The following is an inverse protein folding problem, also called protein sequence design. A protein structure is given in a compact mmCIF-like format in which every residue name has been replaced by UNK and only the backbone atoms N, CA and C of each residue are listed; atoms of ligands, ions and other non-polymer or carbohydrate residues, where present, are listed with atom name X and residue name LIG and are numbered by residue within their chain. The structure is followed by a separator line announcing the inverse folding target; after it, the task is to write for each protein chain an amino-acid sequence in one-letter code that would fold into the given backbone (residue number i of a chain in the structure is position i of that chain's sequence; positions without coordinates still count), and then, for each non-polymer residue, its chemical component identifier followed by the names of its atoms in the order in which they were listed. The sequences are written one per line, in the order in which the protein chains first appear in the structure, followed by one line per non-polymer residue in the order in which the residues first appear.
data_IF_149375858282
#
_entry.id   IF_149375858282
#
_cell.length_a   1.000
_cell.length_b   1.000
_cell.length_c   1.000
_cell.angle_alpha   90.00
_cell.angle_beta   90.00
_cell.angle_gamma   90.00
#
_symmetry.space_group_name_H-M   'P 1'
#
loop_
_entity.id
_entity.type
_entity.pdbx_description
1 polymer ?
#
# COMPACT_ATOMS: atom_id res chain seq x y z
N UNK A 1 31.79 26.79 -19.47
CA UNK A 1 30.91 26.55 -18.84
C UNK A 1 29.97 26.19 -19.90
N UNK A 2 29.41 24.60 -20.17
CA UNK A 2 27.65 24.52 -20.46
C UNK A 2 27.19 23.46 -18.95
N UNK A 3 25.95 24.31 -18.53
CA UNK A 3 24.97 23.83 -17.82
C UNK A 3 24.53 22.92 -18.12
N UNK A 4 24.97 21.50 -17.26
CA UNK A 4 24.26 20.05 -17.86
C UNK A 4 22.98 20.10 -16.67
N UNK A 5 21.28 20.67 -17.34
CA UNK A 5 20.12 19.64 -16.89
C UNK A 5 20.22 18.55 -16.64
N UNK A 6 20.63 18.15 -15.06
CA UNK A 6 20.55 16.72 -14.43
C UNK A 6 18.70 16.75 -14.36
N UNK A 7 18.39 16.04 -15.71
CA UNK A 7 16.89 15.72 -15.83
C UNK A 7 16.84 14.83 -14.28
N UNK A 8 15.88 15.09 -13.32
CA UNK A 8 15.40 14.56 -12.20
C UNK A 8 14.84 13.19 -12.60
N UNK A 9 15.67 11.86 -12.89
CA UNK A 9 14.94 10.37 -13.09
C UNK A 9 13.69 10.78 -12.01
N UNK A 10 12.71 10.42 -12.22
CA UNK A 10 11.18 9.86 -11.59
C UNK A 10 12.21 8.63 -10.86
N UNK A 11 12.58 8.66 -9.34
CA UNK A 11 12.61 7.50 -8.53
C UNK A 11 11.26 6.77 -8.71
N UNK A 12 12.34 5.34 -9.21
CA UNK A 12 11.00 4.48 -9.73
C UNK A 12 10.31 4.14 -8.47
N UNK A 13 9.24 4.17 -8.85
CA UNK A 13 8.31 3.74 -7.32
C UNK A 13 8.49 2.95 -6.81
N UNK A 14 8.10 2.98 -5.38
CA UNK A 14 8.98 1.82 -4.43
C UNK A 14 7.80 0.69 -4.40
N UNK A 15 8.53 -0.10 -4.97
CA UNK A 15 8.29 -1.32 -5.78
C UNK A 15 8.84 -1.85 -4.27
N UNK A 16 7.90 -2.14 -3.01
CA UNK A 16 7.68 -3.20 -1.96
C UNK A 16 8.89 -4.56 -2.55
N UNK A 17 9.84 -4.77 -2.49
CA UNK A 17 11.12 -5.74 -2.94
C UNK A 17 10.79 -7.43 -2.51
N UNK A 18 9.22 -7.64 -2.43
CA UNK A 18 8.96 -8.79 -2.18
C UNK A 18 7.90 -8.27 -3.82
N UNK A 19 8.13 -9.28 -4.92
CA UNK A 19 7.17 -9.72 -6.26
C UNK A 19 5.81 -10.31 -5.75
N UNK A 20 4.79 -10.05 -4.80
CA UNK A 20 3.62 -10.72 -4.46
C UNK A 20 2.60 -9.95 -5.42
N UNK A 21 2.68 -10.70 -6.44
CA UNK A 21 1.45 -10.36 -7.15
C UNK A 21 0.20 -10.58 -6.02
N UNK A 22 -0.48 -9.85 -5.51
CA UNK A 22 -1.60 -9.97 -4.59
C UNK A 22 -2.95 -10.01 -5.72
N UNK A 23 -3.18 -10.98 -6.42
CA UNK A 23 -4.11 -11.50 -6.98
C UNK A 23 -5.34 -11.66 -6.28
N UNK A 24 -6.17 -10.85 -5.92
CA UNK A 24 -7.40 -10.55 -5.06
C UNK A 24 -8.18 -10.76 -6.38
N UNK A 25 -8.74 -12.07 -6.45
CA UNK A 25 -9.95 -12.47 -7.33
C UNK A 25 -11.19 -11.56 -7.29
N UNK A 26 -12.08 -10.98 -7.90
CA UNK A 26 -13.54 -10.44 -7.84
C UNK A 26 -14.15 -11.95 -7.06
N UNK A 27 -15.28 -11.17 -6.59
CA UNK A 27 -15.76 -12.04 -5.65
C UNK A 27 -16.78 -12.91 -6.41
N UNK A 28 -16.84 -14.42 -6.45
CA UNK A 28 -17.74 -15.26 -7.64
C UNK A 28 -18.85 -14.65 -8.04
N UNK A 29 -19.54 -13.78 -7.43
CA UNK A 29 -21.02 -13.58 -7.61
C UNK A 29 -21.06 -12.01 -8.30
N UNK A 30 -20.11 -11.15 -8.78
CA UNK A 30 -19.86 -10.07 -8.79
C UNK A 30 -20.87 -10.06 -10.08
N UNK A 31 -20.78 -10.82 -11.34
CA UNK A 31 -21.17 -10.76 -12.53
C UNK A 31 -23.16 -11.19 -11.98
N UNK A 32 -23.20 -12.08 -11.83
CA UNK A 32 -24.98 -11.89 -11.37
C UNK A 32 -25.50 -11.07 -10.64
N UNK A 33 -25.14 -10.66 -9.48
CA UNK A 33 -25.18 -8.91 -8.87
C UNK A 33 -25.39 -8.15 -9.74
N UNK A 34 -24.29 -8.09 -10.95
CA UNK A 34 -24.23 -6.94 -12.13
C UNK A 34 -25.69 -6.96 -13.12
N UNK A 35 -25.94 -7.87 -13.41
CA UNK A 35 -27.42 -8.43 -13.69
C UNK A 35 -28.48 -7.94 -13.33
N UNK A 36 -28.51 -8.21 -12.44
CA UNK A 36 -29.75 -8.10 -11.20
C UNK A 36 -30.32 -6.25 -10.97
N UNK A 37 -28.59 -5.93 -10.58
CA UNK A 37 -28.45 -3.81 -10.59
C UNK A 37 -29.43 -3.62 -12.36
N UNK A 38 -29.20 -4.01 -13.08
CA UNK A 38 -29.48 -3.51 -14.32
C UNK A 38 -30.63 -3.76 -14.99
N UNK A 39 -31.22 -5.12 -14.32
CA UNK A 39 -32.58 -5.72 -14.22
C UNK A 39 -33.87 -4.50 -13.94
N UNK A 40 -33.07 -4.80 -12.23
CA UNK A 40 -33.74 -3.66 -11.26
C UNK A 40 -33.83 -2.49 -11.39
N UNK A 41 -32.81 -1.33 -12.24
CA UNK A 41 -33.06 -0.10 -12.83
C UNK A 41 -33.91 -0.04 -13.90
N UNK A 42 -34.19 -0.95 -14.99
CA UNK A 42 -34.69 -1.41 -16.08
C UNK A 42 -36.73 -1.65 -16.00
N UNK A 43 -36.63 -2.41 -14.65
CA UNK A 43 -38.18 -2.59 -14.56
C UNK A 43 -38.59 -1.03 -13.33
N UNK A 44 -37.63 -0.70 -12.95
CA UNK A 44 -38.17 0.90 -12.34
C UNK A 44 -38.21 1.62 -13.40
N UNK A 45 -37.89 1.59 -13.85
CA UNK A 45 -37.78 2.91 -15.14
C UNK A 45 -39.15 2.79 -15.80
N UNK A 46 -39.05 1.33 -16.43
CA UNK A 46 -40.53 1.02 -17.12
C UNK A 46 -41.63 1.11 -16.41
N UNK A 47 -41.77 0.50 -14.97
CA UNK A 47 -42.89 0.32 -14.43
C UNK A 47 -43.33 1.75 -14.23
N UNK A 48 -42.37 3.07 -13.31
CA UNK A 48 -42.53 4.27 -12.51
C UNK A 48 -43.27 5.03 -13.93
N UNK A 49 -43.17 4.77 -15.40
CA UNK A 49 -43.29 5.65 -16.44
C UNK A 49 -44.55 5.15 -16.90
N UNK A 50 -45.00 3.43 -17.35
CA UNK A 50 -45.93 3.16 -17.09
C UNK A 50 -46.97 3.28 -16.39
N UNK A 51 -46.76 3.30 -14.89
CA UNK A 51 -47.84 3.36 -14.08
C UNK A 51 -48.08 5.14 -13.57
N UNK A 52 -47.49 6.01 -14.26
CA UNK A 52 -47.62 7.16 -13.83
C UNK A 52 -48.02 7.83 -14.99
N UNK A 53 -47.75 7.61 -16.01
CA UNK A 53 -48.58 8.06 -17.42
C UNK A 53 -49.96 7.51 -17.36
N UNK A 54 -50.42 6.19 -16.65
CA UNK A 54 -51.60 5.53 -16.71
C UNK A 54 -52.51 5.79 -15.70
N UNK A 55 -52.50 4.70 -14.84
CA UNK A 55 -53.26 4.74 -13.63
C UNK A 55 -52.79 5.72 -12.46
N UNK A 56 -51.71 6.12 -12.65
CA UNK A 56 -51.04 7.07 -11.06
C UNK A 56 -51.01 9.06 -11.71
N UNK A 57 -51.88 9.32 -12.99
CA UNK A 57 -51.30 10.42 -13.65
C UNK A 57 -51.90 11.39 -12.72
N UNK A 58 -52.57 11.71 -11.95
CA UNK A 58 -52.39 12.67 -10.95
C UNK A 58 -52.27 12.52 -9.44
N UNK A 59 -51.63 11.61 -9.68
CA UNK A 59 -51.29 11.32 -8.30
C UNK A 59 -49.63 12.08 -7.82
N UNK A 60 -49.65 13.03 -6.54
CA UNK A 60 -48.31 13.68 -6.23
C UNK A 60 -48.39 13.25 -5.04
N UNK A 61 -46.82 13.24 -4.36
CA UNK A 61 -46.57 13.05 -3.41
C UNK A 61 -45.32 13.85 -3.04
N UNK A 62 -45.69 15.64 -2.16
CA UNK A 62 -44.79 16.59 -2.19
C UNK A 62 -44.20 15.93 -0.66
N UNK A 63 -43.03 15.59 -0.45
CA UNK A 63 -42.37 15.09 0.77
C UNK A 63 -41.01 15.89 0.71
N UNK A 64 -40.77 16.96 1.18
CA UNK A 64 -39.21 17.63 1.41
C UNK A 64 -38.83 17.35 1.95
N UNK A 65 -38.49 16.86 3.16
CA UNK A 65 -37.62 16.05 4.18
C UNK A 65 -37.14 14.65 3.63
N UNK A 66 -38.00 13.75 2.91
CA UNK A 66 -37.49 12.73 2.21
C UNK A 66 -36.61 12.67 1.24
N UNK A 67 -37.13 13.84 0.11
CA UNK A 67 -36.38 14.54 -0.88
C UNK A 67 -35.16 14.41 -0.27
N UNK A 68 -35.02 15.55 0.65
CA UNK A 68 -33.54 16.39 0.99
C UNK A 68 -32.72 15.46 1.64
N UNK A 69 -33.20 14.23 2.21
CA UNK A 69 -32.55 13.10 2.99
C UNK A 69 -31.83 12.48 2.00
N UNK A 70 -32.82 12.42 0.98
CA UNK A 70 -32.02 11.56 -0.15
C UNK A 70 -30.89 11.74 -1.08
N UNK A 71 -31.12 13.23 -1.15
CA UNK A 71 -30.27 14.24 -1.98
C UNK A 71 -29.22 14.14 -1.32
N UNK A 72 -28.96 14.86 -0.15
CA UNK A 72 -28.45 14.75 0.96
C UNK A 72 -26.90 13.62 1.34
N UNK A 73 -27.89 12.77 1.58
CA UNK A 73 -26.88 11.35 1.48
C UNK A 73 -26.20 11.12 0.42
N UNK A 74 -26.46 11.46 -0.72
CA UNK A 74 -26.07 11.15 -2.08
C UNK A 74 -24.74 12.03 -2.18
N UNK A 75 -25.08 13.11 -1.64
CA UNK A 75 -23.85 13.89 -1.58
C UNK A 75 -22.78 14.25 -0.98
N UNK A 76 -23.14 13.36 0.57
CA UNK A 76 -22.26 13.04 1.71
C UNK A 76 -21.44 11.57 0.87
N UNK A 77 -22.28 10.89 0.32
CA UNK A 77 -21.78 9.75 -0.57
C UNK A 77 -20.74 9.82 -1.62
N UNK A 78 -20.61 10.76 -2.25
CA UNK A 78 -19.76 11.43 -3.72
C UNK A 78 -18.69 12.07 -3.23
N UNK A 79 -18.75 13.29 -1.90
CA UNK A 79 -17.70 13.65 -0.98
C UNK A 79 -16.78 12.44 -0.54
N UNK A 80 -17.10 11.42 0.03
CA UNK A 80 -16.73 10.36 0.32
C UNK A 80 -15.82 9.80 -1.09
N UNK A 81 -16.95 9.34 -1.81
CA UNK A 81 -16.40 8.63 -3.09
C UNK A 81 -15.09 9.39 -3.53
N UNK A 82 -15.23 10.53 -3.82
CA UNK A 82 -14.18 11.39 -4.25
C UNK A 82 -12.91 11.45 -3.68
N UNK A 83 -12.81 11.63 -1.87
CA UNK A 83 -11.79 11.47 -0.91
C UNK A 83 -11.35 10.05 -1.21
N UNK A 84 -11.95 9.02 -1.31
CA UNK A 84 -11.19 7.72 -1.40
C UNK A 84 -10.38 7.61 -2.92
N UNK A 85 -11.10 7.97 -3.92
CA UNK A 85 -10.17 8.00 -5.11
C UNK A 85 -9.54 8.71 -5.27
N UNK A 86 -9.03 9.94 -4.93
CA UNK A 86 -7.72 10.76 -4.72
C UNK A 86 -7.23 10.44 -3.71
N UNK A 87 -7.31 9.71 -2.48
CA UNK A 87 -6.47 8.68 -1.32
C UNK A 87 -5.56 7.91 -2.43
N UNK A 88 -6.69 7.09 -3.23
CA UNK A 88 -5.89 6.13 -4.31
C UNK A 88 -5.28 6.49 -5.06
N UNK A 89 -4.82 8.01 -5.63
CA UNK A 89 -4.35 8.49 -6.57
C UNK A 89 -2.83 9.16 -6.10
N UNK A 90 -3.29 9.68 -5.04
CA UNK A 90 -1.87 9.98 -3.91
C UNK A 90 -1.07 8.32 -3.96
N UNK A 91 -1.80 7.42 -3.27
CA UNK A 91 -0.86 6.57 -2.96
C UNK A 91 -0.38 5.56 -4.61
N UNK A 92 -0.81 5.64 -5.40
CA UNK A 92 -0.31 5.52 -7.16
C UNK A 92 -0.60 4.22 -7.09
N UNK A 93 -2.07 4.33 -6.41
CA UNK A 93 -3.14 2.65 -6.65
C UNK A 93 -4.40 3.14 -7.34
N UNK A 94 -4.18 4.44 -7.85
CA UNK A 94 -5.33 4.59 -8.95
C UNK A 94 -5.75 4.61 -10.40
N UNK A 95 -6.95 4.60 -10.88
CA UNK A 95 -6.85 3.93 -11.82
C UNK A 95 -6.47 5.35 -13.07
N UNK A 96 -6.91 5.30 -14.22
CA UNK A 96 -6.65 6.59 -15.52
C UNK A 96 -7.71 7.55 -15.18
N UNK A 97 -8.85 7.84 -14.15
CA UNK A 97 -9.93 7.90 -14.44
C UNK A 97 -10.55 8.42 -12.76
N UNK A 98 -9.44 8.33 -11.86
CA UNK A 98 -10.03 8.74 -10.70
C UNK A 98 -9.98 10.27 -10.41
N UNK A 99 -9.36 11.17 -11.11
CA UNK A 99 -8.77 12.53 -10.74
C UNK A 99 -10.14 12.84 -11.29
N UNK A 100 -10.63 12.70 -12.27
CA UNK A 100 -11.48 13.07 -13.12
C UNK A 100 -12.93 12.63 -12.57
N UNK A 101 -13.25 11.33 -12.17
CA UNK A 101 -14.41 11.08 -11.33
C UNK A 101 -14.47 11.46 -10.10
N UNK A 102 -13.36 11.49 -9.56
CA UNK A 102 -13.49 12.48 -8.15
C UNK A 102 -14.21 13.86 -8.36
N UNK A 103 -13.35 14.83 -9.37
CA UNK A 103 -13.87 16.03 -9.63
C UNK A 103 -15.37 16.04 -10.31
N UNK A 104 -15.97 14.75 -10.84
CA UNK A 104 -17.48 14.80 -10.85
C UNK A 104 -18.29 14.67 -9.84
N UNK A 105 -17.95 14.05 -8.90
CA UNK A 105 -18.30 13.74 -7.45
C UNK A 105 -18.45 14.86 -6.81
N UNK A 106 -17.32 15.74 -6.76
CA UNK A 106 -17.24 16.63 -5.90
C UNK A 106 -18.41 17.49 -6.31
N UNK A 107 -18.14 18.20 -7.80
CA UNK A 107 -19.54 18.87 -8.53
C UNK A 107 -20.66 18.62 -8.34
N UNK A 108 -20.66 17.43 -9.04
CA UNK A 108 -22.70 17.12 -8.61
C UNK A 108 -23.03 17.32 -6.96
N UNK A 109 -22.04 16.34 -6.52
CA UNK A 109 -22.64 16.32 -5.12
C UNK A 109 -22.63 17.38 -4.12
N UNK A 110 -21.89 18.48 -4.28
CA UNK A 110 -21.76 19.59 -4.04
C UNK A 110 -23.30 20.45 -4.03
N UNK A 111 -23.42 20.48 -5.95
CA UNK A 111 -24.79 21.29 -6.38
C UNK A 111 -26.02 20.58 -5.76
N UNK A 112 -26.10 19.45 -5.51
CA UNK A 112 -26.72 18.11 -5.18
C UNK A 112 -27.36 18.65 -3.39
N UNK A 113 -26.43 18.62 -2.82
CA UNK A 113 -26.14 19.54 -1.68
C UNK A 113 -26.87 20.53 -1.59
N UNK A 114 -26.76 21.12 -2.11
CA UNK A 114 -27.34 22.70 -1.98
C UNK A 114 -29.02 22.74 -2.85
N UNK A 115 -29.04 22.18 -3.69
CA UNK A 115 -30.46 21.81 -4.09
C UNK A 115 -31.66 20.90 -2.73
N UNK A 116 -30.60 20.20 -2.41
CA UNK A 116 -31.33 19.63 -0.72
C UNK A 116 -32.01 20.38 -0.41
N UNK A 117 -31.16 21.75 0.02
CA UNK A 117 -31.64 22.93 1.02
C UNK A 117 -32.50 23.65 0.74
N UNK A 118 -33.07 24.05 -0.56
CA UNK A 118 -33.70 24.57 -1.22
C UNK A 118 -35.33 24.19 -1.17
N UNK A 119 -36.54 25.00 -0.96
CA UNK A 119 -37.34 24.50 -1.19
C UNK A 119 -37.58 24.66 -2.83
N UNK A 120 -38.91 24.10 -3.06
CA UNK A 120 -38.96 23.34 -4.24
C UNK A 120 -39.44 24.82 -5.11
N UNK A 121 -39.01 25.03 -6.11
CA UNK A 121 -39.51 26.14 -7.23
C UNK A 121 -38.36 26.26 -8.23
N UNK A 122 -37.82 27.68 -8.69
CA UNK A 122 -37.04 27.75 -9.83
C UNK A 122 -35.67 27.33 -9.63
N UNK A 123 -34.92 27.68 -8.55
CA UNK A 123 -33.61 27.75 -8.00
C UNK A 123 -33.15 26.27 -7.56
N UNK A 124 -34.37 25.65 -7.38
CA UNK A 124 -34.38 24.13 -7.04
C UNK A 124 -34.77 23.38 -7.96
N UNK A 125 -35.09 23.42 -9.48
CA UNK A 125 -34.69 22.74 -10.55
C UNK A 125 -33.33 23.44 -11.20
N UNK A 126 -33.10 24.35 -11.40
CA UNK A 126 -31.99 24.96 -11.90
C UNK A 126 -30.64 23.87 -10.92
N UNK A 127 -30.46 24.42 -9.39
CA UNK A 127 -29.48 23.53 -9.39
C UNK A 127 -29.10 22.14 -9.35
N UNK A 128 -30.36 21.04 -9.12
CA UNK A 128 -30.52 20.28 -9.95
C UNK A 128 -29.81 19.87 -11.41
N UNK A 129 -30.35 20.51 -12.14
CA UNK A 129 -30.46 20.07 -13.49
C UNK A 129 -28.65 20.90 -14.07
N UNK A 130 -28.16 21.49 -13.29
CA UNK A 130 -26.94 22.17 -13.39
C UNK A 130 -25.81 21.35 -12.99
N UNK A 131 -26.00 20.19 -11.73
CA UNK A 131 -25.68 19.32 -11.08
C UNK A 131 -25.11 18.46 -12.04
N UNK A 132 -26.59 17.98 -12.46
CA UNK A 132 -26.48 16.82 -13.56
C UNK A 132 -25.51 17.41 -15.01
N UNK A 133 -25.41 18.16 -15.41
CA UNK A 133 -25.01 19.17 -16.40
C UNK A 133 -23.43 18.75 -16.54
N UNK A 134 -22.92 19.27 -14.70
CA UNK A 134 -21.84 19.93 -14.63
C UNK A 134 -21.09 18.44 -14.40
N UNK A 135 -21.86 17.52 -13.77
CA UNK A 135 -21.94 15.92 -13.33
C UNK A 135 -21.06 15.22 -14.49
N UNK A 136 -22.09 15.19 -15.50
CA UNK A 136 -22.11 14.64 -16.99
C UNK A 136 -20.62 15.02 -17.47
N UNK A 137 -20.49 16.71 -17.72
CA UNK A 137 -19.71 16.79 -18.29
C UNK A 137 -17.94 16.44 -17.82
N UNK A 138 -18.05 16.67 -16.07
CA UNK A 138 -16.77 16.14 -15.39
C UNK A 138 -16.47 14.38 -15.63
N UNK A 139 -17.49 13.87 -15.60
CA UNK A 139 -17.26 12.34 -15.92
C UNK A 139 -17.05 12.23 -17.22
N UNK A 140 -17.18 12.82 -18.58
CA UNK A 140 -17.20 12.61 -19.82
C UNK A 140 -15.36 12.99 -19.90
N UNK A 141 -14.78 13.55 -19.09
CA UNK A 141 -12.78 14.09 -18.96
C UNK A 141 -12.88 12.43 -18.66
N UNK A 142 -13.55 11.34 -18.60
CA UNK A 142 -12.62 9.81 -19.07
C UNK A 142 -12.26 9.70 -20.01
N UNK A 143 -12.40 10.12 -21.07
CA UNK A 143 -11.83 10.52 -21.90
C UNK A 143 -10.49 10.96 -22.24
N UNK A 144 -10.25 11.66 -21.66
CA UNK A 144 -8.87 12.36 -21.51
C UNK A 144 -7.90 11.25 -20.91
N UNK A 145 -6.62 11.65 -21.70
CA UNK A 145 -5.33 10.81 -20.83
C UNK A 145 -4.97 11.08 -19.84
N UNK A 146 -4.44 9.85 -18.95
CA UNK A 146 -3.73 10.20 -17.93
C UNK A 146 -2.81 10.86 -17.41
N UNK A 147 -1.83 11.43 -18.22
CA UNK A 147 -0.80 12.15 -18.43
C UNK A 147 -1.43 13.68 -17.91
N UNK A 148 -2.43 14.01 -18.35
CA UNK A 148 -2.97 15.58 -17.72
C UNK A 148 -3.32 14.95 -16.54
N UNK A 149 -3.99 14.29 -16.52
CA UNK A 149 -4.71 14.40 -14.97
C UNK A 149 -3.63 14.12 -13.92
N UNK A 150 -2.36 13.76 -14.04
CA UNK A 150 -1.56 13.79 -12.80
C UNK A 150 -0.73 14.84 -12.71
N UNK A 151 -0.91 15.92 -13.84
CA UNK A 151 -0.57 16.80 -13.48
C UNK A 151 -1.37 17.93 -13.14
N UNK A 152 -2.44 17.89 -12.97
CA UNK A 152 -3.54 18.70 -12.70
C UNK A 152 -4.09 17.93 -11.19
N UNK A 153 -3.54 16.88 -10.60
CA UNK A 153 -3.80 16.10 -9.84
C UNK A 153 -4.17 16.91 -8.59
N UNK A 154 -3.53 17.97 -7.91
CA UNK A 154 -2.95 18.39 -6.65
C UNK A 154 -4.27 20.02 -6.71
N UNK A 155 -4.35 19.99 -7.62
CA UNK A 155 -4.92 21.52 -8.07
C UNK A 155 -6.63 20.74 -8.55
N UNK A 156 -7.00 20.09 -9.53
CA UNK A 156 -8.33 20.28 -9.95
C UNK A 156 -9.23 20.00 -9.43
N UNK A 157 -9.78 19.11 -8.15
CA UNK A 157 -10.50 18.72 -7.27
C UNK A 157 -10.98 20.38 -6.26
N UNK A 158 -9.68 20.97 -6.26
CA UNK A 158 -10.41 22.53 -5.29
C UNK A 158 -10.89 23.27 -6.89
N UNK A 159 -10.10 23.29 -7.64
CA UNK A 159 -10.18 24.05 -8.95
C UNK A 159 -12.08 24.21 -8.61
N UNK A 160 -12.55 22.32 -9.39
CA UNK A 160 -13.85 22.21 -9.09
C UNK A 160 -14.50 22.23 -8.04
N UNK A 161 -14.29 22.38 -6.71
CA UNK A 161 -15.02 22.40 -6.00
C UNK A 161 -15.46 24.64 -5.33
N UNK A 162 -14.08 25.07 -5.62
CA UNK A 162 -14.17 26.65 -5.94
C UNK A 162 -15.13 27.02 -7.01
N UNK A 163 -14.94 26.82 -7.97
CA UNK A 163 -15.92 27.18 -8.72
C UNK A 163 -17.25 26.45 -8.84
N UNK A 164 -17.38 25.36 -8.44
CA UNK A 164 -19.15 25.10 -8.71
C UNK A 164 -19.65 25.43 -7.06
N UNK A 165 -18.81 25.53 -6.07
CA UNK A 165 -19.50 26.37 -4.50
C UNK A 165 -20.15 27.80 -4.99
N UNK A 166 -19.09 28.29 -5.69
CA UNK A 166 -18.84 30.03 -5.97
C UNK A 166 -20.46 30.12 -6.98
N UNK A 167 -20.20 29.14 -8.27
CA UNK A 167 -21.44 29.08 -8.88
C UNK A 167 -23.10 29.35 -8.34
N UNK A 168 -23.16 27.81 -7.30
CA UNK A 168 -24.15 27.50 -6.96
C UNK A 168 -24.38 28.46 -5.54
N UNK A 169 -23.68 29.03 -4.62
CA UNK A 169 -23.72 30.37 -3.90
C UNK A 169 -24.57 31.80 -4.79
N UNK A 170 -24.26 31.65 -5.82
CA UNK A 170 -24.12 32.94 -6.22
C UNK A 170 -26.05 32.63 -7.34
N UNK A 171 -25.64 31.43 -7.53
CA UNK A 171 -27.14 31.13 -7.93
C UNK A 171 -28.54 31.33 -6.83
N UNK A 172 -28.17 31.04 -5.56
CA UNK A 172 -28.56 31.38 -4.72
C UNK A 172 -29.36 32.91 -4.35
N UNK A 173 -27.83 33.22 -4.15
CA UNK A 173 -27.43 34.62 -3.74
C UNK A 173 -28.57 35.66 -4.72
N UNK A 174 -28.91 35.39 -5.84
CA UNK A 174 -29.14 35.99 -7.04
C UNK A 174 -30.33 35.64 -7.65
N UNK A 175 -31.85 34.95 -6.91
CA UNK A 175 -32.36 34.19 -8.07
C UNK A 175 -32.64 34.69 -9.11
N UNK A 176 -33.24 36.42 -9.26
CA UNK A 176 -33.84 37.04 -10.34
C UNK A 176 -32.79 36.84 -11.80
N UNK A 177 -31.69 36.21 -12.07
CA UNK A 177 -30.48 36.08 -12.54
C UNK A 177 -30.30 34.80 -13.60
N UNK A 178 -30.91 33.28 -12.68
CA UNK A 178 -31.17 32.25 -12.84
C UNK A 178 -32.12 32.34 -14.39
N UNK A 179 -31.87 31.15 -15.34
CA UNK A 179 -33.07 31.09 -16.19
C UNK A 179 -34.68 30.14 -15.68
N UNK A 180 -35.62 30.96 -15.98
CA UNK A 180 -36.80 30.06 -15.78
C UNK A 180 -36.56 28.57 -16.04
N UNK A 181 -36.72 28.25 -15.02
CA UNK A 181 -36.70 26.37 -14.83
C UNK A 181 -38.08 25.69 -15.05
N UNK A 182 -39.19 26.15 -14.51
CA UNK A 182 -40.34 26.25 -14.03
C UNK A 182 -41.67 26.95 -15.10
N UNK A 183 -42.61 26.47 -15.45
CA UNK A 183 -43.32 26.94 -16.04
C UNK A 183 -44.89 26.67 -15.65
N UNK A 184 -45.98 27.30 -15.72
CA UNK A 184 -47.02 26.59 -15.22
C UNK A 184 -47.95 26.46 -16.53
N UNK A 185 -48.48 25.25 -17.19
CA UNK A 185 -48.76 25.02 -18.11
C UNK A 185 -50.80 25.76 -18.57
N UNK A 186 -51.38 25.45 -19.63
CA UNK A 186 -52.83 26.13 -19.51
C UNK A 186 -53.82 25.11 -18.29
N UNK A 187 -53.31 24.14 -18.14
CA UNK A 187 -53.89 23.21 -17.21
C UNK A 187 -53.53 23.73 -15.70
N UNK A 188 -52.57 24.75 -15.33
CA UNK A 188 -52.13 25.10 -13.54
C UNK A 188 -51.11 24.09 -13.29
N UNK A 189 -50.66 23.02 -14.12
CA UNK A 189 -49.40 22.48 -13.86
C UNK A 189 -48.24 22.77 -13.75
N UNK A 190 -47.26 22.76 -12.98
CA UNK A 190 -45.83 22.79 -13.27
C UNK A 190 -45.45 22.01 -13.95
N UNK A 191 -44.58 22.16 -15.49
CA UNK A 191 -43.66 21.62 -16.19
C UNK A 191 -42.54 22.26 -16.06
N UNK A 192 -41.17 21.38 -16.27
CA UNK A 192 -39.83 21.80 -16.68
C UNK A 192 -39.86 22.75 -18.48
N UNK A 193 -38.90 23.50 -17.64
CA UNK A 193 -38.49 24.20 -18.97
C UNK A 193 -37.81 23.71 -20.28
N UNK A 194 -37.55 24.14 -21.12
CA UNK A 194 -36.66 23.71 -22.30
C UNK A 194 -35.14 23.61 -21.48
N UNK A 195 -34.87 24.56 -20.94
CA UNK A 195 -33.48 24.84 -20.01
C UNK A 195 -33.08 23.91 -19.26
N UNK A 196 -34.42 23.57 -18.38
CA UNK A 196 -33.91 22.34 -17.40
C UNK A 196 -33.66 20.65 -18.43
N UNK A 197 -34.95 20.82 -19.19
CA UNK A 197 -34.80 19.45 -20.16
C UNK A 197 -33.32 19.13 -21.21
N UNK A 198 -33.15 20.24 -21.21
CA UNK A 198 -31.74 20.53 -21.98
C UNK A 198 -30.52 20.03 -21.18
N UNK A 199 -30.16 20.77 -20.48
CA UNK A 199 -29.14 20.56 -19.03
C UNK A 199 -29.17 18.69 -18.82
N UNK A 200 -30.45 18.34 -18.40
CA UNK A 200 -30.15 17.21 -18.17
C UNK A 200 -29.53 16.18 -19.31
N UNK A 201 -30.54 16.50 -20.11
CA UNK A 201 -30.84 15.26 -21.60
C UNK A 201 -28.84 15.56 -21.95
N UNK A 202 -28.24 16.84 -22.23
CA UNK A 202 -27.08 16.40 -22.51
C UNK A 202 -25.92 16.08 -21.26
N UNK A 203 -26.48 16.63 -20.15
CA UNK A 203 -26.00 15.48 -18.91
C UNK A 203 -26.24 14.36 -18.96
N UNK A 204 -26.81 13.85 -19.45
CA UNK A 204 -27.47 12.16 -19.51
C UNK A 204 -26.87 11.47 -20.70
N UNK A 205 -26.88 12.31 -21.62
CA UNK A 205 -25.65 12.19 -22.46
C UNK A 205 -24.40 11.56 -22.39
N UNK A 206 -23.96 13.06 -21.74
CA UNK A 206 -22.76 12.89 -21.69
C UNK A 206 -21.93 11.73 -20.38
N UNK A 207 -23.28 11.61 -19.44
CA UNK A 207 -22.92 10.24 -18.30
C UNK A 207 -22.90 8.74 -19.46
N UNK A 208 -23.95 8.89 -20.25
CA UNK A 208 -23.76 7.49 -21.06
C UNK A 208 -22.62 7.15 -22.07
N UNK A 209 -22.26 8.37 -22.56
CA UNK A 209 -20.83 8.36 -23.18
C UNK A 209 -19.71 7.86 -22.18
N UNK A 210 -19.71 8.26 -20.85
CA UNK A 210 -18.62 7.78 -20.06
C UNK A 210 -18.64 6.55 -19.62
N UNK A 211 -19.72 6.05 -19.76
CA UNK A 211 -20.04 4.58 -19.24
C UNK A 211 -19.41 4.01 -20.42
N UNK A 212 -19.96 4.00 -22.11
CA UNK A 212 -19.04 3.03 -22.59
C UNK A 212 -17.95 3.56 -23.41
N UNK A 213 -17.08 4.53 -22.18
CA UNK A 213 -15.45 4.37 -22.49
C UNK A 213 -15.13 3.06 -21.06
N UNK A 214 -15.96 3.16 -20.11
CA UNK A 214 -15.71 2.67 -18.53
C UNK A 214 -15.96 1.55 -18.70
N UNK A 215 -17.02 0.83 -19.63
CA UNK A 215 -17.06 -0.80 -20.15
C UNK A 215 -16.15 -1.09 -20.90
N UNK A 216 -15.44 -0.58 -22.07
CA UNK A 216 -14.63 -0.42 -22.97
C UNK A 216 -13.41 -0.51 -22.03
N UNK A 217 -13.08 0.06 -21.23
CA UNK A 217 -11.55 -0.38 -20.45
C UNK A 217 -11.49 -1.57 -19.89
N UNK A 218 -12.95 -1.91 -19.42
CA UNK A 218 -12.90 -2.73 -18.37
C UNK A 218 -12.93 -4.08 -19.40
N UNK A 219 -13.35 -4.13 -20.57
CA UNK A 219 -12.86 -5.20 -21.64
C UNK A 219 -11.75 -5.33 -21.86
N UNK A 220 -10.76 -4.63 -21.53
CA UNK A 220 -9.30 -4.61 -21.81
C UNK A 220 -8.27 -4.67 -20.19
N UNK A 221 -9.06 -4.36 -19.31
CA UNK A 221 -8.51 -4.10 -18.09
C UNK A 221 -8.84 -5.54 -16.93
N UNK A 222 -9.95 -5.87 -17.01
CA UNK A 222 -10.70 -6.84 -16.63
C UNK A 222 -10.80 -6.00 -15.17
N UNK A 223 -10.49 -4.51 -14.46
CA UNK A 223 -10.84 -4.33 -13.13
C UNK A 223 -12.37 -4.02 -13.05
N UNK A 224 -12.87 -4.52 -11.87
CA UNK A 224 -13.94 -4.37 -11.30
C UNK A 224 -14.81 -3.02 -10.97
N UNK A 225 -13.49 -1.77 -10.87
CA UNK A 225 -13.85 -0.04 -10.55
C UNK A 225 -14.54 0.29 -11.71
N UNK A 226 -13.60 -0.09 -13.04
CA UNK A 226 -14.19 0.48 -14.55
C UNK A 226 -15.61 -0.17 -14.48
N UNK A 227 -16.52 -1.48 -13.92
CA UNK A 227 -17.48 -2.15 -13.95
C UNK A 227 -18.13 -1.20 -13.28
N UNK A 228 -17.82 -0.90 -12.05
CA UNK A 228 -18.44 -0.29 -11.11
C UNK A 228 -19.59 1.06 -11.38
N UNK A 229 -18.09 2.24 -11.89
CA UNK A 229 -18.57 3.38 -12.58
C UNK A 229 -19.09 3.04 -13.80
N UNK A 230 -19.22 1.93 -14.56
CA UNK A 230 -20.20 1.66 -15.67
C UNK A 230 -21.24 2.26 -15.31
N UNK A 231 -21.64 0.80 -14.41
CA UNK A 231 -22.86 0.78 -13.35
C UNK A 231 -23.64 2.29 -13.39
N UNK A 232 -22.81 3.07 -12.44
CA UNK A 232 -23.20 3.76 -11.25
C UNK A 232 -23.50 5.54 -12.73
N UNK A 233 -22.61 5.47 -13.84
CA UNK A 233 -22.60 6.11 -14.89
C UNK A 233 -24.28 6.25 -15.67
N UNK A 234 -24.23 4.52 -15.98
CA UNK A 234 -25.28 4.27 -16.24
C UNK A 234 -26.71 4.44 -15.87
N UNK A 235 -26.75 4.28 -14.51
CA UNK A 235 -28.29 4.54 -13.80
C UNK A 235 -28.14 6.04 -13.72
N UNK A 236 -27.26 7.12 -13.38
CA UNK A 236 -27.30 8.65 -13.44
C UNK A 236 -27.74 8.78 -14.62
N UNK A 237 -27.39 8.41 -15.82
CA UNK A 237 -27.75 8.75 -17.45
C UNK A 237 -29.32 8.25 -17.48
N UNK A 238 -29.67 6.84 -16.92
CA UNK A 238 -30.83 6.76 -16.70
C UNK A 238 -32.09 7.20 -16.15
N UNK A 239 -31.60 8.11 -14.69
CA UNK A 239 -32.18 8.70 -14.16
C UNK A 239 -32.64 10.24 -14.44
N UNK A 240 -30.96 11.11 -15.43
CA UNK A 240 -31.24 12.24 -16.56
C UNK A 240 -32.48 11.94 -17.77
N UNK A 241 -32.69 11.09 -18.19
CA UNK A 241 -33.64 10.36 -19.23
C UNK A 241 -34.68 10.64 -18.78
N UNK A 242 -35.48 9.96 -17.71
CA UNK A 242 -36.42 9.71 -16.80
C UNK A 242 -37.12 11.17 -16.31
N UNK A 243 -35.78 12.10 -15.78
CA UNK A 243 -36.40 13.76 -15.52
C UNK A 243 -37.27 14.15 -16.43
N UNK A 244 -36.28 13.79 -17.78
CA UNK A 244 -36.94 14.57 -18.77
C UNK A 244 -38.39 14.05 -18.95
N UNK A 245 -38.91 13.46 -18.64
CA UNK A 245 -40.66 12.54 -18.56
C UNK A 245 -41.46 12.49 -17.25
N UNK A 246 -40.42 13.30 -16.60
CA UNK A 246 -41.46 13.42 -15.16
C UNK A 246 -42.08 15.16 -15.37
N UNK A 247 -43.14 14.94 -14.29
CA UNK A 247 -42.89 16.43 -13.08
C UNK A 247 -42.73 16.38 -11.74
N UNK A 248 -43.02 17.70 -11.57
CA UNK A 248 -42.62 17.72 -9.99
C UNK A 248 -43.28 16.95 -9.31
N UNK A 249 -42.99 16.00 -8.15
CA UNK A 249 -43.14 14.99 -7.47
C UNK A 249 -44.00 13.90 -7.80
N UNK A 250 -44.60 13.28 -9.33
CA UNK A 250 -44.91 12.53 -9.61
C UNK A 250 -44.17 11.52 -9.43
N UNK A 251 -45.21 9.65 -10.25
CA UNK A 251 -44.30 9.11 -9.74
C UNK A 251 -43.30 8.26 -10.54
N UNK A 252 -42.86 8.82 -11.61
CA UNK A 252 -41.70 9.55 -12.73
C UNK A 252 -40.62 10.09 -11.95
N UNK A 253 -40.86 11.05 -11.30
CA UNK A 253 -39.98 11.63 -10.41
C UNK A 253 -39.68 10.86 -9.31
N UNK A 254 -40.53 10.27 -8.65
CA UNK A 254 -39.25 9.25 -7.19
C UNK A 254 -38.93 8.49 -7.75
N UNK A 255 -39.06 7.37 -9.39
CA UNK A 255 -38.57 6.77 -9.51
C UNK A 255 -37.00 6.83 -10.29
N UNK A 256 -36.93 8.55 -10.92
CA UNK A 256 -35.58 8.63 -10.89
C UNK A 256 -34.64 8.71 -9.76
N UNK A 257 -35.70 9.47 -8.50
CA UNK A 257 -34.70 9.84 -7.38
C UNK A 257 -34.27 7.96 -7.11
N UNK A 258 -34.90 7.22 -7.00
CA UNK A 258 -34.68 5.78 -6.91
C UNK A 258 -33.49 5.28 -7.36
N UNK A 259 -33.74 5.71 -9.16
CA UNK A 259 -32.43 5.26 -9.59
C UNK A 259 -31.09 5.59 -9.32
N UNK A 260 -30.95 7.29 -8.66
CA UNK A 260 -29.71 8.00 -7.87
C UNK A 260 -29.74 7.08 -6.81
N UNK A 261 -30.61 6.70 -5.67
CA UNK A 261 -30.13 6.51 -4.80
C UNK A 261 -29.47 4.96 -4.48
N UNK A 262 -29.80 4.13 -6.18
CA UNK A 262 -29.14 3.07 -6.55
C UNK A 262 -27.85 3.22 -6.72
N UNK A 263 -27.34 4.56 -7.85
CA UNK A 263 -25.80 4.74 -7.84
C UNK A 263 -25.30 4.97 -6.80
N UNK A 264 -25.73 5.99 -5.51
CA UNK A 264 -25.14 5.98 -4.27
C UNK A 264 -24.70 4.78 -3.61
N UNK A 265 -25.68 3.59 -3.78
CA UNK A 265 -25.49 2.40 -3.53
C UNK A 265 -24.33 1.65 -4.22
N UNK A 266 -24.28 2.18 -5.69
CA UNK A 266 -23.04 1.21 -6.09
C UNK A 266 -21.58 2.00 -5.84
N UNK A 267 -21.95 3.43 -5.59
CA UNK A 267 -20.48 4.12 -5.19
C UNK A 267 -19.53 3.57 -3.81
N UNK A 268 -21.08 3.23 -2.57
CA UNK A 268 -20.74 2.55 -1.73
C UNK A 268 -20.20 1.50 -1.70
N UNK A 269 -20.57 0.64 -2.92
CA UNK A 269 -19.67 -1.01 -2.80
C UNK A 269 -18.80 -0.66 -3.30
N UNK A 270 -17.95 0.15 -4.23
CA UNK A 270 -17.34 0.86 -4.48
C UNK A 270 -16.27 1.07 -3.42
N UNK A 271 -16.78 1.51 -2.33
CA UNK A 271 -16.00 2.22 -1.08
C UNK A 271 -15.67 0.96 -0.48
N UNK A 272 -16.44 -0.02 -0.05
CA UNK A 272 -16.41 -1.26 0.85
C UNK A 272 -15.53 -2.50 0.20
N UNK A 273 -15.53 -2.58 -1.27
CA UNK A 273 -14.75 -2.88 -1.86
C UNK A 273 -13.37 -2.78 -1.82
N UNK A 274 -12.96 -1.86 -1.90
CA UNK A 274 -11.66 -1.29 -1.80
C UNK A 274 -11.28 -1.03 -0.47
N UNK A 275 -11.95 -1.00 0.51
CA UNK A 275 -11.15 -1.13 2.07
C UNK A 275 -11.19 -2.36 1.94
N UNK A 276 -12.19 -3.54 2.01
CA UNK A 276 -11.78 -4.86 1.96
C UNK A 276 -10.37 -5.04 1.54
N UNK A 277 -10.53 -4.96 0.40
CA UNK A 277 -8.96 -5.27 -0.63
C UNK A 277 -7.99 -4.38 0.32
N UNK A 278 -7.87 -3.54 0.48
CA UNK A 278 -6.88 -2.74 1.77
C UNK A 278 -6.34 -3.29 3.00
N UNK A 279 -7.80 -4.24 3.42
CA UNK A 279 -7.91 -4.32 4.54
C UNK A 279 -6.92 -5.97 4.23
N UNK A 280 -7.47 -6.80 3.76
CA UNK A 280 -6.77 -7.99 3.59
C UNK A 280 -5.30 -7.95 2.59
N UNK A 281 -4.72 -6.97 1.96
CA UNK A 281 -3.49 -6.98 1.69
C UNK A 281 -2.80 -6.36 2.61
N UNK A 282 -3.24 -5.96 3.62
CA UNK A 282 -2.68 -5.65 4.88
C UNK A 282 -2.41 -6.61 6.17
N UNK A 283 -3.37 -7.15 5.88
CA UNK A 283 -3.12 -8.68 7.12
C UNK A 283 -2.04 -9.49 6.63
N UNK A 284 -2.02 -10.23 5.33
CA UNK A 284 -1.44 -11.16 4.64
C UNK A 284 -0.13 -10.40 4.41
N UNK A 285 0.35 -8.91 4.46
CA UNK A 285 1.39 -8.68 4.27
C UNK A 285 2.27 -8.36 5.60
N UNK A 286 1.49 -7.97 6.98
CA UNK A 286 1.61 -8.79 8.05
C UNK A 286 2.27 -10.17 8.72
N UNK A 287 1.32 -10.97 8.05
CA UNK A 287 1.36 -12.06 8.37
C UNK A 287 2.70 -12.92 7.44
N UNK A 288 3.17 -12.42 6.28
CA UNK A 288 4.19 -12.69 5.91
C UNK A 288 5.44 -12.09 6.76
N UNK A 289 5.30 -11.06 7.32
CA UNK A 289 6.25 -10.01 7.90
C UNK A 289 6.20 -11.03 9.65
N UNK A 290 5.57 -11.35 9.83
CA UNK A 290 5.82 -12.23 10.79
C UNK A 290 6.25 -13.62 10.73
N UNK A 291 6.17 -14.31 9.38
CA UNK A 291 6.56 -15.58 9.00
C UNK A 291 8.24 -15.26 8.81
N UNK A 292 8.56 -14.25 8.15
CA UNK A 292 9.92 -13.69 8.20
C UNK A 292 10.75 -13.48 9.13
N UNK A 293 9.84 -12.56 10.40
CA UNK A 293 10.79 -12.68 11.38
C UNK A 293 10.79 -13.57 11.89
N UNK A 294 10.28 -14.54 12.48
CA UNK A 294 10.02 -16.00 13.29
C UNK A 294 11.49 -17.31 12.09
N UNK A 295 10.97 -17.09 11.09
CA UNK A 295 12.23 -17.93 10.33
C UNK A 295 13.65 -17.18 10.44
N UNK A 296 13.93 -15.98 10.85
CA UNK A 296 15.26 -15.20 10.88
C UNK A 296 15.61 -15.67 12.19
N UNK A 297 14.33 -15.18 13.18
CA UNK A 297 14.95 -15.53 14.50
C UNK A 297 15.63 -17.05 15.04
N UNK A 298 14.99 -17.67 13.98
CA UNK A 298 14.97 -19.20 14.07
C UNK A 298 16.22 -19.83 13.71
N UNK A 299 16.87 -18.97 12.36
CA UNK A 299 18.09 -18.98 11.92
C UNK A 299 19.30 -18.51 12.80
N UNK A 300 19.13 -17.19 13.39
CA UNK A 300 19.69 -16.56 14.26
C UNK A 300 20.18 -17.70 15.43
N UNK A 301 19.25 -18.13 16.13
CA UNK A 301 19.49 -19.81 17.26
C UNK A 301 20.59 -20.26 16.96
N UNK A 302 19.92 -21.37 15.71
CA UNK A 302 20.91 -22.47 15.01
C UNK A 302 21.99 -21.81 14.44
N UNK A 303 22.53 -20.48 14.06
CA UNK A 303 23.72 -19.84 13.94
C UNK A 303 24.61 -19.70 15.31
N UNK A 304 23.76 -19.17 16.16
CA UNK A 304 23.90 -18.99 17.24
C UNK A 304 24.86 -19.89 18.35
N UNK A 305 23.83 -21.49 17.94
CA UNK A 305 24.28 -22.83 18.57
C UNK A 305 25.65 -23.45 17.96
N UNK A 306 25.22 -23.41 16.87
CA UNK A 306 26.58 -23.92 15.99
C UNK A 306 28.03 -23.19 15.69
N UNK A 307 27.60 -21.84 16.54
CA UNK A 307 28.97 -20.90 16.86
C UNK A 307 29.08 -21.58 18.49
N UNK A 308 28.14 -21.46 19.31
CA UNK A 308 28.78 -21.85 20.46
C UNK A 308 29.38 -23.23 20.86
N UNK A 309 28.77 -24.36 19.84
CA UNK A 309 29.19 -25.97 20.04
C UNK A 309 31.19 -25.88 18.86
N UNK A 310 30.96 -25.02 17.94
CA UNK A 310 32.52 -24.99 17.88
C UNK A 310 33.79 -24.66 18.51
N UNK A 311 32.63 -23.35 19.49
CA UNK A 311 33.48 -22.54 20.17
C UNK A 311 34.10 -23.43 21.44
N UNK A 312 32.78 -24.17 22.10
CA UNK A 312 33.74 -25.22 22.62
C UNK A 312 34.46 -26.29 22.50
N UNK A 313 34.08 -27.18 21.18
CA UNK A 313 35.29 -27.90 20.30
C UNK A 313 36.42 -27.42 20.13
N UNK A 314 36.65 -25.74 19.99
CA UNK A 314 37.77 -25.60 19.83
C UNK A 314 38.39 -25.15 21.21
N UNK A 315 37.91 -24.99 22.01
CA UNK A 315 38.01 -24.51 23.36
C UNK A 315 38.87 -25.89 24.19
N UNK A 316 38.35 -27.41 23.84
CA UNK A 316 38.48 -28.63 24.23
C UNK A 316 39.73 -29.21 23.23
N UNK A 317 39.58 -28.85 22.01
CA UNK A 317 40.81 -29.44 21.38
C UNK A 317 42.16 -28.55 21.39
N UNK A 318 42.08 -27.31 22.00
CA UNK A 318 43.01 -26.58 22.54
C UNK A 318 43.39 -26.83 23.76
N UNK A 319 42.77 -27.24 24.79
CA UNK A 319 42.96 -27.91 26.04
C UNK A 319 43.79 -29.67 25.77
N UNK A 320 43.37 -30.41 24.75
CA UNK A 320 44.23 -31.65 24.42
C UNK A 320 45.54 -31.01 23.83
N UNK A 321 45.53 -30.45 22.91
CA UNK A 321 46.64 -29.95 22.56
C UNK A 321 47.94 -29.30 23.26
N UNK A 322 47.29 -28.64 24.29
CA UNK A 322 48.32 -28.21 25.53
C UNK A 322 48.95 -29.76 26.41
N UNK A 323 47.86 -30.67 26.47
CA UNK A 323 48.22 -31.64 27.79
C UNK A 323 49.44 -32.43 26.76
N UNK A 324 48.99 -32.48 25.43
CA UNK A 324 49.72 -32.98 24.42
C UNK A 324 51.40 -32.67 24.23
N UNK A 325 51.00 -31.68 24.05
CA UNK A 325 52.47 -31.13 24.34
C UNK A 325 53.25 -31.29 25.65
N UNK A 326 52.45 -30.92 26.31
CA UNK A 326 53.52 -31.23 27.95
C UNK A 326 53.78 -32.33 28.31
N UNK A 327 53.06 -33.52 27.92
CA UNK A 327 53.63 -35.36 28.25
C UNK A 327 54.35 -35.03 27.25
N UNK A 328 54.86 -34.95 26.12
CA UNK A 328 55.33 -34.87 24.84
C UNK A 328 57.10 -34.06 25.58
N UNK A 329 56.52 -33.21 25.74
CA UNK A 329 58.18 -31.99 26.41
C UNK A 329 58.72 -33.36 27.71
N UNK A 330 58.13 -33.42 28.11
CA UNK A 330 58.63 -34.00 29.98
C UNK A 330 58.83 -35.15 29.25
N UNK A 331 58.16 -36.45 28.29
CA UNK A 331 59.00 -37.17 28.01
C UNK A 331 60.19 -37.43 26.86
N UNK A 332 60.13 -36.41 26.37
CA UNK A 332 61.70 -35.98 25.60
C UNK A 332 63.00 -35.42 26.28
N UNK A 333 62.14 -34.64 27.42
CA UNK A 333 63.41 -34.68 28.55
C UNK A 333 63.97 -35.16 29.37
N UNK A 334 63.39 -36.51 29.39
CA UNK A 334 63.95 -37.76 29.99
C UNK A 334 65.32 -38.43 29.36
N UNK A 335 65.26 -38.31 28.06
CA UNK A 335 66.03 -39.32 27.48
C UNK A 335 67.71 -38.18 26.63
N UNK A 336 66.68 -36.69 26.66
CA UNK A 336 67.94 -36.12 26.48
C UNK A 336 68.84 -35.78 27.60
N UNK A 337 67.89 -35.59 29.18
CA UNK A 337 69.42 -35.58 30.13
C UNK A 337 69.52 -36.60 30.00
N UNK A 338 69.27 -38.16 29.83
CA UNK A 338 70.18 -39.39 29.71
C UNK A 338 71.63 -38.86 28.71
N UNK A 339 71.06 -38.94 27.64
CA UNK A 339 72.29 -38.21 26.87
C UNK A 339 73.44 -37.16 26.89
N UNK A 340 72.87 -36.13 27.49
CA UNK A 340 73.17 -35.03 28.12
C UNK A 340 74.34 -35.30 29.32
N UNK A 341 73.89 -36.41 30.33
CA UNK A 341 75.01 -36.76 31.10
C UNK A 341 76.00 -37.63 30.50
N UNK A 342 75.47 -38.43 30.12
CA UNK A 342 76.38 -39.40 29.14
C UNK A 342 77.92 -38.48 28.50
N UNK A 343 77.33 -37.76 28.00
CA UNK A 343 78.15 -37.38 26.69
C UNK A 343 79.11 -35.79 27.84
N UNK A 344 78.44 -35.65 29.12
CA UNK A 344 79.43 -34.58 29.97
C UNK A 344 80.26 -35.64 31.02
N UNK A 345 80.05 -37.05 31.11
CA UNK A 345 80.73 -37.65 31.62
C UNK A 345 81.82 -38.30 30.44
N UNK A 346 81.66 -38.50 29.31
CA UNK A 346 82.58 -38.64 28.35
C UNK A 346 83.58 -37.64 27.90
N UNK A 347 82.72 -36.45 27.73
CA UNK A 347 83.81 -35.38 27.96
C UNK A 347 84.67 -35.32 29.25
N UNK A 348 84.27 -35.44 30.21
CA UNK A 348 84.74 -35.26 31.54
C UNK A 348 85.85 -36.49 31.63
N UNK A 349 85.96 -37.52 31.20
CA UNK A 349 86.96 -38.62 31.32
C UNK A 349 87.95 -38.53 30.27
N UNK A 350 87.60 -38.51 29.20
CA UNK A 350 88.34 -38.58 27.63
C UNK A 350 88.67 -37.30 27.60
N UNK A 351 88.60 -36.01 27.98
CA UNK A 351 89.10 -34.74 27.54
C UNK A 351 90.51 -35.07 27.60
N UNK A 352 91.47 -34.86 26.00
CA UNK A 352 92.85 -34.57 26.01
C UNK A 352 93.44 -35.67 26.07
N UNK A 353 92.49 -37.02 26.18
CA UNK A 353 93.06 -38.35 26.36
C UNK A 353 92.64 -39.13 25.03
N UNK A 354 91.60 -38.67 24.29
CA UNK A 354 91.70 -39.15 22.49
C UNK A 354 92.81 -38.01 21.31
N UNK A 355 91.56 -37.72 20.36
CA UNK A 355 92.53 -36.73 19.73
C UNK A 355 91.27 -35.26 19.74
N UNK A 356 91.92 -34.08 19.24
CA UNK A 356 91.08 -33.17 19.20
C UNK A 356 89.91 -32.75 18.42
N UNK A 357 89.84 -33.70 17.57
CA UNK A 357 88.55 -34.00 16.83
C UNK A 357 87.70 -34.33 17.43
N UNK A 358 87.77 -35.83 18.77
CA UNK A 358 87.18 -36.14 19.50
C UNK A 358 86.74 -35.30 20.26
N UNK A 359 87.50 -34.47 21.15
CA UNK A 359 86.74 -33.42 21.95
C UNK A 359 85.98 -32.00 21.41
N UNK A 360 86.45 -31.48 20.17
CA UNK A 360 85.29 -30.72 19.50
C UNK A 360 83.72 -31.50 19.44
N UNK A 361 83.81 -32.99 18.65
CA UNK A 361 82.80 -33.61 18.76
C UNK A 361 82.15 -33.71 19.59
N UNK A 362 82.60 -34.20 20.66
CA UNK A 362 82.20 -34.44 22.08
C UNK A 362 81.12 -33.07 22.58
N UNK A 363 81.92 -31.74 22.17
CA UNK A 363 81.66 -30.85 22.47
C UNK A 363 80.47 -30.46 22.06
N UNK A 364 80.07 -30.34 20.61
CA UNK A 364 79.06 -30.45 19.54
C UNK A 364 78.00 -30.87 20.23
N UNK A 365 78.04 -32.63 20.46
CA UNK A 365 77.19 -33.13 21.03
C UNK A 365 76.65 -32.57 23.08
N UNK A 366 77.27 -32.15 23.56
CA UNK A 366 76.82 -31.75 24.85
C UNK A 366 75.74 -30.32 24.61
N UNK A 367 76.72 -29.45 23.68
CA UNK A 367 75.68 -27.83 23.38
C UNK A 367 74.89 -28.45 22.42
N UNK A 368 74.65 -29.14 21.79
CA UNK A 368 73.55 -29.89 20.64
C UNK A 368 72.02 -30.21 21.51
N UNK A 369 72.38 -31.11 22.89
CA UNK A 369 71.67 -31.17 23.61
C UNK A 369 71.20 -30.15 24.88
N UNK A 370 71.82 -29.36 25.01
CA UNK A 370 72.06 -28.08 25.79
C UNK A 370 70.37 -27.23 24.92
N UNK A 371 70.99 -27.04 23.69
CA UNK A 371 70.37 -26.10 23.07
C UNK A 371 68.72 -26.93 22.54
N UNK A 372 68.46 -28.65 22.26
CA UNK A 372 67.35 -28.99 21.87
C UNK A 372 66.46 -28.86 23.33
N UNK A 373 66.95 -28.67 24.93
CA UNK A 373 66.44 -28.63 26.13
C UNK A 373 65.77 -27.23 26.08
N UNK A 374 66.61 -26.40 25.55
CA UNK A 374 66.02 -24.94 25.50
C UNK A 374 65.06 -24.72 24.49
N UNK A 375 65.23 -24.96 23.25
CA UNK A 375 64.08 -25.72 22.29
C UNK A 375 62.79 -25.94 23.07
N UNK A 376 62.90 -26.91 23.76
CA UNK A 376 61.91 -28.12 24.30
C UNK A 376 60.97 -27.05 25.30
N UNK A 377 61.76 -26.63 26.20
CA UNK A 377 61.32 -25.44 27.44
C UNK A 377 60.12 -24.30 26.75
N UNK A 378 61.24 -23.51 25.03
CA UNK A 378 60.45 -23.06 24.77
C UNK A 378 59.00 -22.70 24.38
N UNK A 379 58.62 -24.29 23.18
CA UNK A 379 57.75 -24.59 22.54
C UNK A 379 56.57 -24.79 23.78
N UNK A 380 56.87 -25.21 24.89
CA UNK A 380 55.73 -25.48 26.17
C UNK A 380 55.37 -24.05 26.66
N UNK A 381 56.37 -23.21 26.72
CA UNK A 381 55.80 -21.52 27.22
C UNK A 381 55.06 -21.35 26.33
N UNK A 382 55.22 -21.29 24.86
CA UNK A 382 53.95 -20.45 23.55
C UNK A 382 52.57 -21.67 23.63
N UNK A 383 52.72 -22.98 24.31
CA UNK A 383 51.44 -23.48 23.61
C UNK A 383 50.65 -23.24 25.71
N UNK A 384 51.14 -22.71 26.44
CA UNK A 384 50.67 -21.99 27.50
C UNK A 384 50.31 -20.67 27.50
N UNK A 385 51.41 -20.00 27.25
CA UNK A 385 51.32 -18.42 26.62
C UNK A 385 49.60 -18.15 25.63
N UNK A 386 49.70 -18.54 24.17
CA UNK A 386 48.72 -18.61 23.64
C UNK A 386 47.33 -19.18 23.65
N UNK A 387 47.30 -20.13 24.77
CA UNK A 387 46.09 -20.49 26.10
C UNK A 387 45.51 -19.47 26.55
N UNK A 388 46.22 -19.25 27.69
CA UNK A 388 45.99 -17.65 28.54
C UNK A 388 45.74 -16.69 27.75
N UNK A 389 46.39 -15.88 26.62
CA UNK A 389 45.85 -14.80 26.26
C UNK A 389 44.72 -14.71 25.03
N UNK A 390 43.85 -16.24 25.00
CA UNK A 390 42.69 -16.49 24.07
C UNK A 390 41.64 -16.19 25.17
N UNK A 391 41.85 -16.78 26.69
CA UNK A 391 40.71 -16.95 28.04
C UNK A 391 40.48 -15.66 28.10
N UNK A 392 41.91 -14.84 28.20
CA UNK A 392 41.27 -13.66 28.96
C UNK A 392 40.80 -12.53 27.67
N UNK A 393 41.34 -12.77 26.78
CA UNK A 393 40.71 -11.57 25.59
C UNK A 393 38.99 -12.32 25.62
N UNK A 394 38.92 -13.44 25.77
CA UNK A 394 37.24 -13.87 25.87
C UNK A 394 36.24 -13.21 26.80
N UNK A 395 36.95 -13.37 28.18
CA UNK A 395 36.39 -12.60 28.88
C UNK A 395 36.05 -11.59 29.03
N UNK A 396 36.49 -10.60 28.47
CA UNK A 396 36.75 -9.17 28.19
C UNK A 396 35.89 -8.77 26.96
N UNK A 397 35.42 -9.85 25.72
CA UNK A 397 34.62 -9.77 25.30
C UNK A 397 32.98 -9.92 25.04
N UNK A 398 32.94 -11.34 26.10
CA UNK A 398 31.71 -11.51 26.96
C UNK A 398 31.25 -10.25 28.04
N UNK A 399 32.07 -9.93 28.72
CA UNK A 399 31.34 -8.91 29.92
C UNK A 399 31.13 -7.45 29.05
N UNK A 400 32.03 -7.60 27.68
CA UNK A 400 31.65 -6.10 27.32
C UNK A 400 30.15 -6.34 26.19
N UNK A 401 29.61 -7.59 26.08
CA UNK A 401 28.24 -7.62 25.53
C UNK A 401 27.33 -7.85 26.18
N UNK A 402 27.88 -8.41 27.74
CA UNK A 402 26.63 -8.27 28.76
C UNK A 402 26.48 -7.10 28.99
N UNK A 403 27.08 -6.11 29.14
CA UNK A 403 26.86 -4.96 30.24
C UNK A 403 26.41 -3.86 28.55
N UNK A 404 26.44 -4.07 27.53
CA UNK A 404 25.72 -3.48 26.32
C UNK A 404 24.24 -3.90 26.68
N UNK A 405 23.93 -4.53 27.32
CA UNK A 405 22.57 -5.57 27.13
C UNK A 405 21.52 -4.58 28.50
N UNK A 406 22.13 -4.04 29.11
CA UNK A 406 21.51 -3.64 30.33
C UNK A 406 21.51 -2.13 30.07
N UNK A 407 21.95 -1.31 29.06
CA UNK A 407 21.69 -0.22 28.94
C UNK A 407 20.92 0.16 27.70
N UNK A 408 20.20 -0.88 27.57
CA UNK A 408 19.29 -0.85 26.07
C UNK A 408 18.13 -0.76 26.63
N UNK A 409 17.63 -1.20 28.00
CA UNK A 409 16.22 -1.81 28.63
C UNK A 409 15.70 -0.47 29.44
N UNK A 410 16.83 0.05 29.65
CA UNK A 410 16.75 1.62 30.40
C UNK A 410 16.16 2.86 29.84
N UNK A 411 16.00 3.49 28.98
CA UNK A 411 15.76 4.27 28.01
C UNK A 411 14.43 4.14 27.34
#
# INVERSE_FOLDING_TARGET
MPHTDSERQPLPAAALPLGIDVVVRPPPRLGRTLWVVIGVSLVIHVVCLILGHTLMREWRWPHHPVHAAVEMSGGLIAVWVAWMLLSLEWRNAGTSYNVWIAGAMIGMGLLDGLHALVYAGQEFVWLHSTATFVGGVLFAMVWVPKSWGRRLLAWWPWAVFGVVFLFGILSLAYPGATPRMLFVNEQGEKVFSLWAKSLNVVGGVLLIAAAVRLVTTYRQTKNVDDLLFFLHCSLFGAAAVMFEQSQLWDLPWWGWHLLRLMAYGVALWFVVLTEMREQQALADFTKNLKQLSTSLNDRVMEMTRELHEKNEFLEQSNMELQQFAYIASHDLQSPLRAVAGFAQFLKQDYRGKLDQNADDQIDRIVNGCKRMQTMIKAIIYLTHQWGRARIVLYREQTRSQHDGRHTKDTD
#
